data_IF_092353969785
#
_entry.id   IF_092353969785
#
_cell.length_a   1.000
_cell.length_b   1.000
_cell.length_c   1.000
_cell.angle_alpha   90.00
_cell.angle_beta   90.00
_cell.angle_gamma   90.00
#
_symmetry.space_group_name_H-M   'P 1'
#
loop_
_entity.id
_entity.type
_entity.pdbx_description
1 polymer ?
#
# COMPACT_ATOMS: atom_id res chain seq x y z
N UNK A 1 -29.42 7.63 13.41
CA UNK A 1 -29.11 6.42 14.04
C UNK A 1 -29.29 5.73 12.74
N UNK A 2 -29.02 5.35 11.19
CA UNK A 2 -29.19 3.96 10.29
C UNK A 2 -27.81 3.25 10.20
N UNK A 3 -27.78 2.68 11.37
CA UNK A 3 -26.78 1.19 10.86
C UNK A 3 -26.66 0.15 9.50
N UNK A 4 -26.07 0.98 8.63
CA UNK A 4 -25.95 -0.07 7.32
C UNK A 4 -25.17 -0.86 6.93
N UNK A 5 -25.35 -2.32 7.20
CA UNK A 5 -24.93 -3.19 7.42
C UNK A 5 -24.38 -3.30 5.58
N UNK A 6 -22.83 -3.20 5.59
CA UNK A 6 -22.26 -3.54 4.71
C UNK A 6 -21.94 -5.08 4.52
N UNK A 7 -23.20 -5.74 3.77
CA UNK A 7 -22.84 -7.26 3.40
C UNK A 7 -21.34 -7.47 2.19
N UNK A 8 -20.80 -8.04 2.84
CA UNK A 8 -19.38 -8.30 2.07
C UNK A 8 -19.90 -9.65 0.86
N UNK A 9 -19.94 -8.33 -0.76
CA UNK A 9 -20.13 -9.72 -1.40
C UNK A 9 -19.53 -10.78 -1.73
N UNK A 10 -19.21 -11.94 -1.30
CA UNK A 10 -18.60 -12.82 -1.47
C UNK A 10 -19.02 -13.41 -3.23
N UNK A 11 -18.00 -12.45 -3.70
CA UNK A 11 -18.69 -13.29 -5.41
C UNK A 11 -18.11 -14.22 -5.11
N UNK A 12 -18.34 -15.51 -5.45
CA UNK A 12 -17.93 -16.97 -6.06
C UNK A 12 -17.18 -17.05 -6.45
N UNK A 13 -15.93 -16.56 -6.83
CA UNK A 13 -14.60 -17.08 -7.92
C UNK A 13 -14.62 -18.40 -7.65
N UNK A 14 -14.92 -19.06 -8.87
CA UNK A 14 -15.05 -20.09 -9.35
C UNK A 14 -13.58 -21.08 -9.32
N UNK A 15 -12.52 -20.68 -8.13
CA UNK A 15 -11.57 -21.38 -8.57
C UNK A 15 -11.33 -22.74 -8.46
N UNK A 16 -10.62 -22.98 -9.75
CA UNK A 16 -10.09 -24.69 -10.30
C UNK A 16 -9.22 -24.82 -9.01
N UNK A 17 -10.07 -26.37 -9.66
CA UNK A 17 -10.19 -27.12 -8.14
C UNK A 17 -8.36 -27.38 -7.92
N UNK A 18 -7.50 -26.78 -7.99
CA UNK A 18 -5.99 -27.01 -7.10
C UNK A 18 -6.08 -27.76 -6.36
N UNK A 19 -5.41 -28.94 -5.88
CA UNK A 19 -5.22 -30.00 -5.12
C UNK A 19 -4.72 -29.25 -3.63
N UNK A 20 -4.96 -29.10 -2.84
CA UNK A 20 -4.70 -28.60 -1.23
C UNK A 20 -3.53 -28.46 -1.06
N UNK A 21 -2.81 -27.49 -0.85
CA UNK A 21 -1.06 -27.55 -0.04
C UNK A 21 -0.75 -28.61 1.05
N UNK A 22 0.10 -29.17 0.47
CA UNK A 22 0.39 -30.67 1.28
C UNK A 22 1.04 -30.02 2.77
N UNK A 23 1.31 -28.94 2.85
CA UNK A 23 1.32 -27.84 3.79
C UNK A 23 1.27 -26.29 4.04
N UNK A 24 1.02 -25.63 4.77
CA UNK A 24 0.65 -24.47 5.25
C UNK A 24 2.03 -23.80 4.29
N UNK A 25 1.70 -22.59 3.57
CA UNK A 25 3.14 -21.73 3.28
C UNK A 25 3.72 -22.57 2.07
N UNK A 26 3.05 -23.29 1.18
CA UNK A 26 3.89 -23.73 -0.07
C UNK A 26 2.65 -24.26 -1.22
N UNK A 27 2.79 -23.37 -2.38
CA UNK A 27 1.99 -22.94 -3.37
C UNK A 27 1.40 -21.42 -3.21
N UNK A 28 0.48 -21.47 -4.41
CA UNK A 28 -0.10 -20.37 -4.97
C UNK A 28 -1.32 -20.01 -4.25
N UNK A 29 -1.10 -18.62 -3.59
CA UNK A 29 -2.27 -17.94 -3.05
C UNK A 29 -3.06 -16.66 -3.31
N UNK A 30 -4.40 -16.58 -3.22
CA UNK A 30 -5.36 -15.28 -3.27
C UNK A 30 -5.20 -14.88 -2.30
N UNK A 31 -5.56 -13.72 -1.98
CA UNK A 31 -5.87 -13.15 -0.89
C UNK A 31 -6.63 -11.80 -0.82
N UNK A 32 -7.60 -11.14 0.12
CA UNK A 32 -7.76 -9.71 0.54
C UNK A 32 -7.10 -9.40 1.81
N UNK A 33 -6.94 -7.94 1.70
CA UNK A 33 -6.62 -7.45 3.16
C UNK A 33 -7.67 -5.86 2.76
N UNK A 34 -7.61 -5.59 4.50
CA UNK A 34 -7.73 -3.90 4.58
C UNK A 34 -6.90 -3.42 5.93
N UNK A 35 -7.29 -2.22 6.08
CA UNK A 35 -6.20 -1.72 7.16
C UNK A 35 -6.51 -0.23 7.03
N UNK A 36 -5.37 0.14 8.26
CA UNK A 36 -5.31 1.58 8.16
C UNK A 36 -3.84 2.56 7.29
N UNK A 37 -4.12 3.31 6.75
CA UNK A 37 -2.68 3.76 6.19
C UNK A 37 -2.66 4.99 6.72
N UNK A 38 -1.21 5.65 7.01
CA UNK A 38 -0.99 7.26 6.83
C UNK A 38 0.10 7.27 6.52
N UNK A 39 -0.38 8.94 5.68
CA UNK A 39 0.68 9.61 4.82
C UNK A 39 1.01 10.54 5.47
N UNK A 40 2.79 10.62 5.36
CA UNK A 40 3.22 11.70 5.40
C UNK A 40 3.56 12.50 4.54
N UNK A 41 3.61 13.83 3.97
CA UNK A 41 3.55 14.88 3.11
C UNK A 41 5.17 15.62 3.97
N UNK A 42 6.34 15.79 3.48
CA UNK A 42 6.73 17.26 3.85
C UNK A 42 7.64 17.81 2.46
N UNK A 43 7.32 19.29 3.05
CA UNK A 43 7.53 20.37 1.69
C UNK A 43 8.50 20.80 2.75
N UNK A 44 9.95 20.82 2.11
CA UNK A 44 10.83 22.03 2.21
C UNK A 44 10.83 23.08 0.96
N UNK A 45 10.57 24.50 1.55
CA UNK A 45 10.51 25.41 0.00
C UNK A 45 11.96 26.29 0.75
N UNK A 46 13.02 26.58 0.22
CA UNK A 46 14.37 27.34 0.67
C UNK A 46 13.82 28.37 -0.04
N UNK A 47 13.71 29.54 0.01
CA UNK A 47 13.55 30.90 -0.55
C UNK A 47 14.32 31.95 0.46
N UNK A 48 15.14 32.94 -0.62
CA UNK A 48 15.87 33.17 -0.08
C UNK A 48 16.62 33.48 1.56
N UNK A 49 17.17 32.07 1.49
CA UNK A 49 17.22 32.48 3.33
C UNK A 49 16.57 32.05 4.82
N UNK A 50 15.19 31.83 4.44
CA UNK A 50 14.12 31.53 5.04
C UNK A 50 13.37 30.03 4.72
N UNK A 51 13.61 29.19 5.33
CA UNK A 51 13.35 27.64 5.44
C UNK A 51 12.20 27.87 6.03
N UNK A 52 10.97 27.39 4.83
CA UNK A 52 9.42 26.95 5.66
C UNK A 52 9.42 25.74 5.51
N UNK A 53 9.04 24.77 6.46
CA UNK A 53 8.49 23.19 6.86
C UNK A 53 7.40 23.13 7.05
N UNK A 54 6.69 22.37 6.27
CA UNK A 54 5.11 22.23 6.15
C UNK A 54 5.02 20.32 6.55
N UNK A 55 4.65 20.01 7.27
CA UNK A 55 4.48 18.55 7.52
C UNK A 55 2.55 18.29 7.35
N UNK A 56 2.38 17.69 6.51
CA UNK A 56 0.94 17.39 6.99
C UNK A 56 0.63 15.76 6.26
N UNK A 57 -0.11 15.18 7.62
CA UNK A 57 -0.24 13.87 8.16
C UNK A 57 -1.91 13.68 7.41
N UNK A 58 -1.70 12.62 6.57
CA UNK A 58 -3.37 12.29 6.13
C UNK A 58 -4.03 10.38 6.13
N UNK A 59 -5.03 10.66 7.11
CA UNK A 59 -5.29 9.07 7.30
C UNK A 59 -6.09 8.63 6.52
N UNK A 60 -6.64 7.17 6.33
CA UNK A 60 -7.44 6.98 5.56
C UNK A 60 -7.17 4.82 5.44
N UNK A 61 -8.54 4.48 5.64
CA UNK A 61 -8.56 3.13 5.32
C UNK A 61 -8.48 2.53 4.09
N UNK A 62 -7.48 1.73 3.58
CA UNK A 62 -6.94 0.98 2.66
C UNK A 62 -7.70 -0.16 2.73
N UNK A 63 -7.64 -1.05 1.35
CA UNK A 63 -8.29 -1.95 0.99
C UNK A 63 -8.09 -2.65 -0.56
N UNK A 64 -7.60 -3.99 -0.47
CA UNK A 64 -7.02 -4.66 -1.62
C UNK A 64 -7.27 -6.11 -2.10
N UNK A 65 -6.08 -6.56 -2.78
CA UNK A 65 -6.26 -7.95 -3.15
C UNK A 65 -4.75 -7.85 -3.46
N UNK A 66 -4.49 -9.20 -3.37
CA UNK A 66 -3.29 -10.07 -3.60
C UNK A 66 -2.97 -11.50 -3.97
N UNK A 67 -2.00 -11.37 -4.37
CA UNK A 67 -1.97 -13.10 -5.20
C UNK A 67 -0.71 -12.85 -4.84
N UNK A 68 0.14 -14.35 -4.60
CA UNK A 68 1.53 -15.07 -5.09
C UNK A 68 1.55 -16.10 -4.57
N UNK A 69 2.99 -16.80 -4.09
CA UNK A 69 3.18 -18.21 -4.48
C UNK A 69 4.60 -18.17 -2.93
N UNK A 70 4.32 -18.82 -2.80
CA UNK A 70 5.46 -19.15 -1.12
C UNK A 70 6.25 -20.72 -2.13
N UNK A 71 7.30 -20.86 -1.65
CA UNK A 71 7.86 -21.83 -1.32
C UNK A 71 8.92 -22.24 -0.23
N UNK A 72 8.51 -23.38 0.03
CA UNK A 72 9.33 -24.13 1.72
C UNK A 72 10.53 -24.15 1.05
N UNK A 73 11.52 -23.26 1.54
CA UNK A 73 13.07 -23.52 1.44
C UNK A 73 13.65 -24.92 1.87
N UNK A 74 13.20 -24.66 3.74
CA UNK A 74 13.44 -25.54 4.34
C UNK A 74 12.02 -25.69 5.55
N UNK A 75 12.47 -26.82 6.58
CA UNK A 75 11.19 -26.94 7.53
C UNK A 75 10.79 -25.79 8.35
N UNK A 76 11.93 -24.56 8.24
CA UNK A 76 11.34 -23.83 9.02
C UNK A 76 11.40 -22.47 7.97
N UNK A 77 11.94 -22.29 6.88
CA UNK A 77 12.01 -21.15 5.97
C UNK A 77 11.18 -21.13 4.76
N UNK A 78 10.58 -19.66 4.57
CA UNK A 78 9.34 -19.84 3.14
C UNK A 78 10.37 -18.72 3.13
N UNK A 79 10.03 -18.68 1.81
CA UNK A 79 10.88 -17.47 0.41
C UNK A 79 9.09 -17.64 -0.08
N UNK A 80 8.75 -16.80 -0.64
CA UNK A 80 7.61 -16.02 -1.56
C UNK A 80 7.82 -15.21 -2.10
N UNK A 81 7.18 -14.61 -3.03
CA UNK A 81 6.52 -13.55 -3.98
C UNK A 81 5.14 -13.33 -4.31
N UNK A 82 5.26 -11.61 -4.07
CA UNK A 82 3.53 -11.32 -3.90
C UNK A 82 3.53 -9.98 -4.98
N UNK A 83 2.07 -9.95 -5.35
CA UNK A 83 2.07 -8.98 -6.32
C UNK A 83 0.62 -8.39 -5.88
N UNK A 84 0.22 -7.01 -5.32
CA UNK A 84 -1.06 -6.67 -4.92
C UNK A 84 -1.27 -5.59 -5.29
N UNK A 85 -2.95 -5.13 -5.30
CA UNK A 85 -3.52 -4.11 -5.84
C UNK A 85 -4.39 -3.29 -4.40
N UNK A 86 -4.03 -2.23 -4.28
CA UNK A 86 -4.65 -1.73 -3.03
C UNK A 86 -5.22 -0.14 -3.53
N UNK A 87 -6.61 0.11 -2.94
CA UNK A 87 -7.31 1.08 -2.98
C UNK A 87 -7.19 1.90 -1.26
N UNK A 88 -7.71 3.32 -1.71
CA UNK A 88 -8.14 3.69 -0.66
C UNK A 88 -9.32 4.36 -0.41
N UNK A 89 -10.16 5.05 1.17
CA UNK A 89 -11.18 5.24 0.89
C UNK A 89 -11.14 6.75 1.70
N UNK A 90 -11.19 7.63 1.35
CA UNK A 90 -10.82 9.36 1.80
C UNK A 90 -10.82 10.15 0.39
N UNK A 91 -11.60 11.06 0.95
CA UNK A 91 -11.60 12.80 -0.09
C UNK A 91 -10.47 13.30 0.42
N UNK A 92 -9.45 13.82 0.13
CA UNK A 92 -8.61 15.05 0.64
C UNK A 92 -9.16 16.20 0.29
N UNK A 93 -9.35 17.40 0.57
CA UNK A 93 -9.74 18.34 0.05
C UNK A 93 -8.71 19.88 -0.15
N UNK A 94 -8.74 20.19 -1.20
CA UNK A 94 -7.40 21.43 -0.82
C UNK A 94 -8.02 22.38 -1.50
N UNK A 95 -8.05 23.56 -0.21
CA UNK A 95 -8.21 25.12 0.37
C UNK A 95 -7.37 25.69 -0.38
N UNK A 96 -7.51 26.66 -1.85
CA UNK A 96 -6.63 27.17 -2.39
C UNK A 96 -6.79 29.20 -1.37
N UNK A 97 -7.69 28.63 -0.47
CA UNK A 97 -7.63 30.36 -0.18
C UNK A 97 -8.95 31.21 -0.73
N UNK A 98 -8.68 30.51 -2.49
CA UNK A 98 -9.68 31.64 -3.35
C UNK A 98 -11.13 31.39 -3.53
N UNK A 99 -11.35 30.17 -3.07
CA UNK A 99 -12.64 29.97 -3.01
C UNK A 99 -12.67 28.58 -3.75
N UNK A 100 -11.22 27.80 -4.49
CA UNK A 100 -11.89 26.73 -5.70
C UNK A 100 -11.22 25.73 -4.37
N UNK A 101 -11.82 24.62 -4.59
CA UNK A 101 -11.78 23.17 -3.83
C UNK A 101 -11.31 22.07 -5.10
N UNK A 102 -10.04 21.67 -4.42
CA UNK A 102 -9.38 21.00 -5.47
C UNK A 102 -9.21 19.53 -4.74
N UNK A 103 -10.19 18.30 -5.23
CA UNK A 103 -10.35 17.21 -5.26
C UNK A 103 -9.20 15.82 -5.37
N UNK A 104 -8.58 15.94 -4.47
CA UNK A 104 -7.40 14.49 -4.30
C UNK A 104 -7.88 13.32 -4.27
N UNK A 105 -8.48 12.56 -5.17
CA UNK A 105 -8.32 11.14 -5.33
C UNK A 105 -7.22 10.68 -5.54
N UNK A 106 -6.74 9.49 -4.14
CA UNK A 106 -5.72 8.64 -4.49
C UNK A 106 -6.30 7.16 -5.33
N UNK A 107 -5.80 7.05 -6.57
CA UNK A 107 -5.31 6.20 -7.50
C UNK A 107 -5.33 4.77 -6.16
N UNK A 108 -5.22 3.83 -7.63
CA UNK A 108 -4.27 2.78 -7.23
C UNK A 108 -2.98 2.34 -6.74
N UNK A 109 -2.68 1.69 -6.03
CA UNK A 109 -1.16 1.39 -5.37
C UNK A 109 -1.35 -0.33 -5.96
N UNK A 110 0.14 -0.20 -6.87
CA UNK A 110 0.60 -1.81 -7.12
C UNK A 110 2.09 -1.83 -6.50
N UNK A 111 2.16 -2.96 -6.00
CA UNK A 111 3.33 -3.70 -5.21
C UNK A 111 3.83 -5.10 -5.94
N UNK A 112 4.85 -5.32 -5.80
CA UNK A 112 5.54 -5.84 -6.60
C UNK A 112 6.44 -6.63 -5.46
N UNK A 113 6.58 -7.29 -4.43
CA UNK A 113 7.21 -8.25 -3.29
C UNK A 113 7.97 -9.24 -2.99
N UNK A 114 8.86 -9.18 -2.77
CA UNK A 114 9.62 -10.76 -2.08
C UNK A 114 9.25 -10.54 -0.74
N UNK A 115 9.14 -12.03 -0.26
CA UNK A 115 9.13 -12.07 1.54
C UNK A 115 10.03 -13.25 1.58
N UNK A 116 10.39 -13.12 2.61
CA UNK A 116 11.10 -14.58 3.57
C UNK A 116 10.30 -14.25 5.05
N UNK A 117 10.85 -15.75 5.09
CA UNK A 117 9.30 -15.92 6.66
C UNK A 117 9.94 -17.62 7.32
N UNK A 118 9.76 -17.20 8.73
CA UNK A 118 10.24 -18.25 9.62
C UNK A 118 9.02 -18.61 10.13
N UNK A 119 9.05 -20.32 9.78
CA UNK A 119 8.05 -21.09 10.78
C UNK A 119 7.79 -20.81 11.82
N UNK A 120 6.69 -20.29 12.95
CA UNK A 120 6.77 -20.77 14.10
C UNK A 120 5.83 -21.74 14.32
N UNK A 121 6.24 -22.81 15.12
CA UNK A 121 5.18 -23.96 14.97
C UNK A 121 4.54 -24.56 13.59
N UNK A 122 3.78 -25.28 13.86
CA UNK A 122 2.91 -25.75 12.64
C UNK A 122 2.93 -25.24 11.66
N UNK A 123 1.64 -23.82 12.10
CA UNK A 123 0.81 -22.87 11.79
C UNK A 123 1.41 -21.44 11.70
N UNK A 124 2.35 -20.70 12.48
CA UNK A 124 2.67 -19.32 12.54
C UNK A 124 3.65 -19.50 11.68
N UNK A 125 3.63 -18.21 10.47
CA UNK A 125 4.98 -17.76 9.84
C UNK A 125 5.08 -15.77 10.43
N UNK A 126 6.45 -15.73 10.67
CA UNK A 126 6.90 -14.53 10.74
C UNK A 126 7.93 -14.38 9.90
N UNK A 127 7.20 -12.85 8.88
CA UNK A 127 8.11 -12.67 7.56
C UNK A 127 8.12 -11.18 7.81
N UNK A 128 9.70 -11.29 7.18
CA UNK A 128 9.59 -9.92 6.30
C UNK A 128 9.57 -10.06 4.91
N UNK A 129 9.01 -8.64 4.32
CA UNK A 129 9.09 -8.30 3.08
C UNK A 129 9.63 -7.13 2.71
N UNK A 130 9.67 -7.51 1.18
CA UNK A 130 10.36 -5.69 0.28
C UNK A 130 9.98 -5.91 -1.05
N UNK A 131 10.52 -4.77 -1.71
CA UNK A 131 10.42 -4.56 -3.14
C UNK A 131 9.78 -3.22 -3.68
N UNK A 132 8.88 -3.64 -4.52
CA UNK A 132 8.49 -2.20 -5.84
C UNK A 132 7.32 -1.94 -5.26
N UNK A 133 6.91 -0.28 -5.06
CA UNK A 133 5.82 0.18 -4.71
C UNK A 133 5.93 1.01 -6.02
N UNK A 134 4.31 1.15 -6.61
CA UNK A 134 4.15 2.15 -7.67
C UNK A 134 2.65 2.83 -7.34
N UNK A 135 2.32 3.98 -6.73
CA UNK A 135 1.24 4.68 -6.57
C UNK A 135 0.66 5.80 -7.48
N UNK A 136 -0.76 5.68 -8.29
CA UNK A 136 -1.01 6.58 -8.89
C UNK A 136 -1.89 7.01 -8.19
N UNK A 137 -1.37 8.68 -8.38
CA UNK A 137 -2.50 9.94 -7.96
C UNK A 137 -3.37 10.45 -8.86
N UNK A 138 -4.34 10.79 -8.86
CA UNK A 138 -5.41 11.41 -9.58
C UNK A 138 -5.96 12.65 -9.52
N UNK A 139 -5.37 13.44 -9.85
CA UNK A 139 -5.48 15.08 -9.50
C UNK A 139 -6.73 15.31 -10.64
N UNK A 140 -8.05 15.66 -10.01
CA UNK A 140 -9.12 15.89 -10.67
C UNK A 140 -9.28 17.80 -10.65
N UNK A 141 -9.13 18.10 -11.44
CA UNK A 141 -9.68 19.59 -11.62
C UNK A 141 -10.98 19.30 -12.17
N UNK A 142 -11.71 20.54 -12.98
CA UNK A 142 -13.60 20.58 -13.11
C UNK A 142 -13.11 20.32 -14.72
N UNK A 143 -11.75 20.75 -15.33
CA UNK A 143 -11.46 21.06 -16.65
C UNK A 143 -11.03 19.55 -17.14
N UNK A 144 -9.81 19.50 -16.12
CA UNK A 144 -9.06 18.23 -16.70
C UNK A 144 -8.39 17.20 -15.47
N UNK A 145 -8.07 16.22 -15.94
CA UNK A 145 -7.63 14.82 -14.68
C UNK A 145 -5.86 14.43 -15.43
N UNK A 146 -6.02 15.12 -14.36
CA UNK A 146 -3.87 14.87 -14.58
C UNK A 146 -3.81 13.61 -13.45
N UNK A 147 -3.44 12.49 -13.83
CA UNK A 147 -2.46 11.20 -13.33
C UNK A 147 -1.34 11.57 -13.31
N UNK A 148 -0.60 10.96 -12.21
CA UNK A 148 0.70 10.90 -11.89
C UNK A 148 0.95 10.06 -10.97
N UNK A 149 1.84 8.65 -11.78
CA UNK A 149 2.53 7.85 -11.72
C UNK A 149 3.90 8.24 -11.05
N UNK A 150 3.89 7.61 -9.42
CA UNK A 150 5.19 7.43 -8.24
C UNK A 150 5.58 5.85 -7.97
N UNK A 151 7.09 5.91 -8.48
CA UNK A 151 7.40 4.60 -7.89
C UNK A 151 8.25 5.43 -6.60
N UNK A 152 8.50 3.99 -5.99
CA UNK A 152 9.20 3.81 -4.90
C UNK A 152 9.43 2.50 -4.24
N UNK A 153 9.72 2.38 -3.13
CA UNK A 153 10.14 0.98 -2.59
C UNK A 153 8.81 0.98 -1.54
N UNK A 154 8.90 -0.68 -1.08
CA UNK A 154 8.41 -0.86 0.22
C UNK A 154 8.75 -1.64 0.73
N UNK A 155 9.20 -1.69 2.22
CA UNK A 155 9.37 -2.80 2.83
C UNK A 155 8.65 -3.08 4.37
N UNK A 156 8.40 -4.06 4.66
CA UNK A 156 7.12 -4.68 5.96
C UNK A 156 8.04 -6.12 6.67
N UNK A 157 7.00 -5.93 7.39
CA UNK A 157 6.95 -7.04 8.45
C UNK A 157 5.95 -7.53 8.96
N UNK A 158 5.39 -9.11 8.62
CA UNK A 158 3.92 -9.38 9.10
C UNK A 158 4.10 -10.82 10.32
N UNK A 159 3.02 -11.02 10.40
CA UNK A 159 2.42 -12.32 10.99
C UNK A 159 1.56 -13.13 10.04
N UNK A 160 1.37 -13.90 9.99
CA UNK A 160 0.35 -14.85 9.47
C UNK A 160 0.14 -16.20 10.37
N UNK A 161 -0.87 -16.41 10.32
CA UNK A 161 -1.37 -17.98 11.02
C UNK A 161 -2.38 -18.77 9.83
N UNK A 162 -1.90 -19.62 9.72
CA UNK A 162 -3.19 -21.32 9.13
C UNK A 162 -3.90 -21.16 10.25
N UNK A 163 -5.39 -20.90 9.83
CA UNK A 163 -6.42 -21.34 10.34
C UNK A 163 -7.07 -22.70 10.20
N UNK A 164 -6.51 -23.11 8.65
CA UNK A 164 -6.99 -24.22 7.93
C UNK A 164 -5.65 -24.72 7.78
N UNK A 165 -5.41 -25.94 6.57
CA UNK A 165 -4.69 -26.16 5.53
C UNK A 165 -4.91 -25.37 4.35
N UNK A 166 -5.96 -24.67 4.19
CA UNK A 166 -5.64 -24.19 2.92
C UNK A 166 -6.42 -22.22 2.91
N UNK A 167 -6.60 -21.29 4.27
CA UNK A 167 -7.38 -20.10 4.71
C UNK A 167 -5.86 -20.11 5.92
N UNK A 168 -5.64 -18.78 5.56
CA UNK A 168 -4.71 -18.00 6.68
C UNK A 168 -4.87 -16.94 6.96
N UNK A 169 -5.26 -16.03 8.60
CA UNK A 169 -4.94 -14.95 8.15
C UNK A 169 -3.62 -14.22 9.09
N UNK A 170 -3.63 -12.94 8.56
CA UNK A 170 -2.37 -12.21 8.39
C UNK A 170 -2.39 -10.69 8.88
N UNK A 171 -1.39 -9.94 9.58
CA UNK A 171 -1.30 -8.94 10.37
C UNK A 171 -0.48 -8.32 9.43
N UNK A 172 0.32 -6.93 9.02
CA UNK A 172 1.46 -6.77 8.17
C UNK A 172 1.33 -5.46 8.51
N UNK A 173 2.69 -4.52 8.86
CA UNK A 173 3.46 -3.94 8.94
C UNK A 173 3.85 -3.20 7.96
N UNK A 174 3.61 -2.25 6.86
CA UNK A 174 4.53 -1.71 5.94
C UNK A 174 4.81 -0.02 5.70
N UNK A 175 5.92 -0.19 5.15
CA UNK A 175 6.50 1.31 5.48
C UNK A 175 6.96 0.98 3.60
N UNK A 176 6.77 2.33 3.30
CA UNK A 176 6.78 2.72 1.76
C UNK A 176 7.31 4.50 1.24
N UNK A 177 8.21 4.16 1.00
CA UNK A 177 9.13 5.57 0.30
C UNK A 177 9.33 5.78 -0.67
N UNK A 178 8.70 7.11 -1.45
CA UNK A 178 8.27 6.93 -2.81
C UNK A 178 9.37 8.11 -3.17
N UNK A 179 10.01 8.50 -2.49
CA UNK A 179 11.59 9.47 -2.89
C UNK A 179 11.00 10.94 -2.94
N UNK A 180 12.15 11.51 -3.10
CA UNK A 180 12.18 13.18 -3.35
C UNK A 180 12.09 13.71 -4.70
N UNK A 181 11.06 14.34 -5.34
CA UNK A 181 11.06 15.15 -6.58
C UNK A 181 11.37 16.64 -5.80
N UNK A 182 12.58 17.37 -6.90
CA UNK A 182 12.97 18.63 -6.65
C UNK A 182 11.69 19.13 -7.90
N UNK A 183 10.63 19.48 -7.41
CA UNK A 183 10.19 20.67 -8.50
C UNK A 183 10.62 21.92 -9.07
N UNK A 184 11.55 22.13 -9.89
CA UNK A 184 12.12 23.63 -10.48
C UNK A 184 10.96 24.00 -11.23
N UNK A 185 10.18 25.17 -10.31
CA UNK A 185 9.15 25.83 -11.17
C UNK A 185 9.83 27.12 -12.79
N UNK A 186 9.49 26.46 -13.92
CA UNK A 186 9.58 27.28 -14.79
C UNK A 186 8.92 28.21 -14.51
N UNK A 187 7.87 28.88 -13.81
CA UNK A 187 7.25 29.89 -14.26
C UNK A 187 7.36 30.85 -13.32
N UNK A 188 8.63 31.04 -12.20
CA UNK A 188 9.38 31.97 -11.60
C UNK A 188 10.64 31.65 -11.60
N UNK A 189 11.32 32.39 -12.41
CA UNK A 189 12.70 31.81 -12.97
C UNK A 189 13.21 33.27 -12.13
N UNK A 190 13.36 33.18 -10.97
CA UNK A 190 14.58 33.86 -10.06
C UNK A 190 15.68 33.02 -9.35
N UNK A 191 16.01 32.29 -10.32
CA UNK A 191 17.17 31.97 -9.91
C UNK A 191 17.70 30.69 -8.37
N UNK A 192 17.01 30.53 -7.33
CA UNK A 192 17.33 29.83 -6.46
C UNK A 192 16.20 28.97 -5.86
N UNK A 193 15.00 29.03 -5.87
CA UNK A 193 13.86 28.45 -5.14
C UNK A 193 13.75 26.83 -5.53
N UNK A 194 14.30 26.07 -4.90
CA UNK A 194 13.98 24.62 -4.96
C UNK A 194 13.06 24.01 -3.53
N UNK A 195 12.11 23.37 -4.53
CA UNK A 195 10.86 23.00 -3.41
C UNK A 195 11.19 21.42 -3.56
N UNK A 196 11.37 21.08 -2.47
CA UNK A 196 11.63 19.02 -2.54
C UNK A 196 10.05 18.84 -1.53
N UNK A 197 9.96 17.59 -2.03
CA UNK A 197 8.50 17.24 -1.76
C UNK A 197 9.00 15.24 -1.41
N UNK A 198 9.09 15.17 -0.39
CA UNK A 198 9.69 13.92 0.19
C UNK A 198 7.80 13.20 0.89
N UNK A 199 7.93 12.04 -0.09
CA UNK A 199 6.67 11.10 0.28
C UNK A 199 7.12 10.19 0.71
N UNK A 200 6.50 9.56 2.23
CA UNK A 200 6.34 8.30 2.62
C UNK A 200 4.61 7.83 3.50
N UNK A 201 4.92 6.97 3.22
CA UNK A 201 3.55 6.05 3.48
C UNK A 201 4.02 5.03 4.97
N UNK A 202 2.85 5.05 5.68
CA UNK A 202 2.73 4.06 6.86
C UNK A 202 1.61 3.01 6.67
N UNK A 203 2.00 1.84 7.10
CA UNK A 203 0.47 1.17 6.69
C UNK A 203 0.27 -0.05 7.29
N UNK A 204 -0.73 -0.22 8.45
CA UNK A 204 -1.61 -1.57 9.11
C UNK A 204 -2.18 -2.53 8.27
N UNK A 205 -2.44 -3.47 7.72
CA UNK A 205 -3.21 -4.03 7.46
C UNK A 205 -3.31 -5.90 8.09
N UNK A 206 -4.61 -5.99 7.95
CA UNK A 206 -4.92 -7.29 8.28
C UNK A 206 -5.37 -7.76 6.72
N UNK A 207 -5.74 -9.12 6.47
CA UNK A 207 -5.78 -10.09 5.61
C UNK A 207 -6.36 -11.29 5.47
N UNK A 208 -6.59 -11.95 4.64
CA UNK A 208 -7.22 -13.77 4.68
C UNK A 208 -6.86 -14.01 2.87
N UNK A 209 -5.93 -15.05 3.03
CA UNK A 209 -5.24 -15.53 2.09
C UNK A 209 -5.81 -16.82 1.54
N UNK A 210 -6.23 -17.72 0.57
CA UNK A 210 -6.87 -18.75 0.58
C UNK A 210 -5.56 -19.29 -0.17
N UNK A 211 -5.04 -20.09 0.29
CA UNK A 211 -3.82 -21.21 -0.81
C UNK A 211 -3.90 -22.76 -1.35
N UNK A 212 -3.39 -22.72 -2.07
CA UNK A 212 -4.05 -24.24 -3.04
C UNK A 212 -2.93 -25.20 -3.45
#
# INVERSE_FOLDING_TARGET
MKLSIIAALAAGIAVPALAAPAAPFDGPFIGVQGGWQQDQLRLSTIDAGTGIRSREKNDGFVYGGQIGYDYRLSPHFVLGAEASITGRTGRGYLNDGFGDVYRLTEGRTLNATGRLGYLVGDRGLIYARGGYSNARFDLRDPVQTVGQDRDGYTVGVGYEQALTRTVSARVEYNYSDYGSKNARNAAFDTGTDSVRADYRRNAVTAGLNLHF
#
